data_IF_427394295642
#
_entry.id   IF_427394295642
#
_cell.length_a   1.000
_cell.length_b   1.000
_cell.length_c   1.000
_cell.angle_alpha   90.00
_cell.angle_beta   90.00
_cell.angle_gamma   90.00
#
_symmetry.space_group_name_H-M   'P 1'
#
loop_
_entity.id
_entity.type
_entity.pdbx_description
1 polymer ?
#
# COMPACT_ATOMS: atom_id res chain seq x y z
N UNK A 1 11.41 14.27 -13.20
CA UNK A 1 11.52 12.49 -13.24
C UNK A 1 11.61 12.51 -11.34
N UNK A 2 13.02 12.82 -11.41
CA UNK A 2 13.37 12.98 -9.72
C UNK A 2 12.36 13.41 -8.28
N UNK A 3 11.98 14.38 -8.59
CA UNK A 3 10.68 14.87 -7.59
C UNK A 3 9.79 13.80 -7.85
N UNK A 4 9.35 13.32 -9.03
CA UNK A 4 7.73 12.33 -9.03
C UNK A 4 8.34 11.31 -8.51
N UNK A 5 9.71 10.04 -8.53
CA UNK A 5 9.95 9.34 -7.97
C UNK A 5 10.18 9.49 -6.25
N UNK A 6 10.54 10.51 -5.72
CA UNK A 6 10.58 10.87 -4.45
C UNK A 6 9.13 11.18 -3.96
N UNK A 7 8.37 11.70 -4.92
CA UNK A 7 7.10 11.80 -4.84
C UNK A 7 6.36 10.64 -4.31
N UNK A 8 6.67 9.52 -5.03
CA UNK A 8 6.13 7.91 -4.52
C UNK A 8 6.28 7.95 -3.18
N UNK A 9 7.04 7.86 -2.65
CA UNK A 9 8.01 7.44 -1.16
C UNK A 9 7.21 8.35 -0.70
N UNK A 10 6.82 9.44 -0.15
CA UNK A 10 6.50 11.04 0.54
C UNK A 10 5.16 10.82 0.21
N UNK A 11 4.52 10.59 -0.60
CA UNK A 11 2.85 10.56 -0.78
C UNK A 11 2.71 8.86 -0.06
N UNK A 12 3.12 7.57 -0.37
CA UNK A 12 3.09 6.60 0.40
C UNK A 12 2.66 6.93 1.58
N UNK A 13 4.09 7.77 1.98
CA UNK A 13 3.69 7.39 3.70
C UNK A 13 3.01 8.99 4.01
N UNK A 14 2.76 10.07 3.53
CA UNK A 14 2.00 10.96 3.59
C UNK A 14 0.04 10.44 4.03
N UNK A 15 -0.15 9.47 3.01
CA UNK A 15 -1.27 8.75 2.48
C UNK A 15 -1.56 8.34 4.04
N UNK A 16 -0.76 7.39 4.52
CA UNK A 16 -0.58 6.49 5.51
C UNK A 16 -0.52 7.15 6.59
N UNK A 17 0.24 8.41 7.01
CA UNK A 17 0.08 9.41 8.21
C UNK A 17 -1.12 9.89 8.63
N UNK A 18 -1.50 10.61 7.16
CA UNK A 18 -2.89 10.97 7.35
C UNK A 18 -4.29 10.43 8.16
N UNK A 19 -4.05 8.97 7.17
CA UNK A 19 -5.12 8.29 7.70
C UNK A 19 -5.49 7.28 9.01
N UNK A 20 -4.05 6.94 9.27
CA UNK A 20 -4.07 6.62 10.69
C UNK A 20 -4.96 7.11 11.98
N UNK A 21 -5.10 8.28 12.04
CA UNK A 21 -6.31 8.83 13.34
C UNK A 21 -7.15 8.46 13.06
N UNK A 22 -7.59 7.86 12.40
CA UNK A 22 -9.57 7.69 11.89
C UNK A 22 -9.50 5.91 11.14
N UNK A 23 -8.21 5.11 11.18
CA UNK A 23 -8.05 3.99 11.11
C UNK A 23 -9.49 2.71 11.35
N UNK A 24 -10.10 2.29 10.81
CA UNK A 24 -11.16 1.49 11.37
C UNK A 24 -11.70 2.01 11.48
N UNK A 25 -12.59 3.39 11.83
CA UNK A 25 -13.54 4.50 11.94
C UNK A 25 -14.38 3.85 10.70
N UNK A 26 -16.02 4.64 10.91
CA UNK A 26 -16.85 4.83 10.11
C UNK A 26 -17.03 6.46 9.61
N UNK A 27 -17.50 6.49 8.93
CA UNK A 27 -17.58 8.39 7.96
C UNK A 27 -18.10 8.80 8.96
N UNK A 28 -19.23 8.35 9.44
CA UNK A 28 -20.40 9.02 10.71
C UNK A 28 -19.25 9.14 11.83
N UNK A 29 -18.76 8.26 12.14
CA UNK A 29 -18.08 8.27 13.66
C UNK A 29 -16.40 9.34 13.33
N UNK A 30 -15.98 9.72 12.18
CA UNK A 30 -15.44 10.83 11.72
C UNK A 30 -16.11 12.06 11.49
N UNK A 31 -16.92 12.14 11.27
CA UNK A 31 -18.08 13.57 11.05
C UNK A 31 -18.43 13.63 13.03
N UNK A 32 -18.56 12.86 13.17
CA UNK A 32 -19.06 13.04 14.46
C UNK A 32 -17.62 13.41 15.43
N UNK A 33 -16.39 13.47 15.20
CA UNK A 33 -15.52 13.65 16.02
C UNK A 33 -14.99 14.82 15.73
N UNK A 34 -14.58 15.13 14.56
CA UNK A 34 -13.78 15.82 13.53
C UNK A 34 -14.46 16.82 12.53
N UNK A 35 -16.00 16.74 12.81
CA UNK A 35 -16.46 17.40 11.74
C UNK A 35 -16.25 16.90 10.12
N UNK A 36 -15.90 18.29 9.30
CA UNK A 36 -15.02 18.04 8.36
C UNK A 36 -13.42 17.52 8.09
N UNK A 37 -12.91 16.45 8.19
CA UNK A 37 -11.59 15.88 8.04
C UNK A 37 -10.85 16.62 7.12
N UNK A 38 -9.94 17.47 7.61
CA UNK A 38 -9.48 18.29 6.54
C UNK A 38 -7.76 18.73 6.59
N UNK A 39 -7.37 18.03 7.63
CA UNK A 39 -5.91 17.61 7.59
C UNK A 39 -5.70 17.01 8.98
N UNK A 40 -4.08 16.80 8.77
CA UNK A 40 -3.90 15.83 9.92
C UNK A 40 -3.71 16.63 11.44
N UNK A 41 -4.94 16.22 12.29
CA UNK A 41 -5.09 16.89 13.62
C UNK A 41 -4.13 17.23 14.18
N UNK A 42 -3.68 18.35 14.90
CA UNK A 42 -2.59 18.67 15.60
C UNK A 42 -2.44 18.23 17.40
N UNK A 43 -3.82 18.04 17.40
CA UNK A 43 -4.09 16.86 18.74
C UNK A 43 -5.15 16.26 18.91
N UNK A 44 -5.11 15.01 19.24
CA UNK A 44 -6.52 14.09 19.38
C UNK A 44 -7.40 14.42 20.53
N UNK A 45 -9.02 14.86 19.78
CA UNK A 45 -9.69 14.97 20.65
C UNK A 45 -10.36 14.41 21.31
N UNK A 46 -9.40 13.52 22.36
CA UNK A 46 -9.78 12.71 23.35
C UNK A 46 -11.23 12.23 24.11
N UNK A 47 -11.95 13.44 24.08
CA UNK A 47 -12.90 13.44 25.19
C UNK A 47 -14.28 13.20 23.99
N UNK A 48 -13.79 13.45 22.54
CA UNK A 48 -14.14 12.20 21.79
C UNK A 48 -14.33 11.67 21.18
N UNK A 49 -13.20 10.97 21.78
CA UNK A 49 -12.94 9.49 20.97
C UNK A 49 -13.43 8.47 21.84
N UNK A 50 -13.92 7.21 21.52
CA UNK A 50 -14.57 5.88 22.17
C UNK A 50 -13.24 5.76 22.55
N UNK A 51 -13.77 4.89 23.54
CA UNK A 51 -12.31 4.15 24.75
C UNK A 51 -11.70 3.01 24.01
N UNK A 52 -12.67 2.30 22.55
CA UNK A 52 -12.09 0.99 22.32
C UNK A 52 -11.15 1.71 20.71
N UNK A 53 -11.59 2.95 20.85
CA UNK A 53 -10.18 3.28 19.44
C UNK A 53 -9.48 3.87 20.21
N UNK A 54 -9.27 4.29 21.32
CA UNK A 54 -8.11 5.36 21.95
C UNK A 54 -7.06 4.34 22.01
N UNK A 55 -7.11 3.16 22.20
CA UNK A 55 -6.08 2.38 22.39
C UNK A 55 -4.98 1.55 20.97
N UNK A 56 -5.72 2.44 20.25
CA UNK A 56 -5.43 2.15 18.60
C UNK A 56 -4.95 3.38 18.29
N UNK A 57 -4.83 4.59 18.82
CA UNK A 57 -4.12 5.58 18.32
C UNK A 57 -2.82 5.76 18.37
N UNK A 58 -1.97 6.33 18.00
CA UNK A 58 -0.87 6.53 17.37
C UNK A 58 0.25 8.07 17.78
N UNK A 59 1.16 8.16 18.25
CA UNK A 59 1.91 9.49 17.64
C UNK A 59 1.67 10.22 16.56
N UNK A 60 0.37 11.51 16.35
CA UNK A 60 0.43 12.12 15.23
C UNK A 60 1.80 12.00 14.53
N UNK A 61 1.28 11.63 13.17
CA UNK A 61 2.48 11.91 12.12
C UNK A 61 3.55 10.25 11.77
N UNK A 62 3.16 9.93 13.21
CA UNK A 62 3.55 7.96 12.57
C UNK A 62 3.29 7.21 12.29
N UNK A 63 3.84 6.99 11.25
CA UNK A 63 3.62 5.93 9.75
C UNK A 63 3.61 4.72 10.35
N UNK A 64 2.50 3.59 9.96
CA UNK A 64 2.02 2.49 9.89
C UNK A 64 2.58 1.45 9.40
N UNK A 65 2.56 0.19 9.43
CA UNK A 65 3.00 -0.96 8.73
C UNK A 65 3.09 -0.55 6.87
N UNK A 66 2.16 0.11 6.73
CA UNK A 66 2.19 0.48 5.19
C UNK A 66 3.56 1.05 4.76
N UNK A 67 4.44 2.48 5.08
CA UNK A 67 5.30 2.87 5.00
C UNK A 67 6.46 2.04 5.09
N UNK A 68 6.51 1.44 6.60
CA UNK A 68 7.47 0.68 7.20
C UNK A 68 8.10 -0.86 6.18
N UNK A 69 6.70 -1.18 5.92
CA UNK A 69 7.00 -2.08 4.71
C UNK A 69 7.54 -1.86 3.43
N UNK A 70 7.12 -0.84 3.38
CA UNK A 70 7.61 0.14 1.75
C UNK A 70 8.82 0.19 2.27
N UNK A 71 9.22 1.10 3.41
CA UNK A 71 11.16 0.94 3.40
C UNK A 71 11.70 -0.14 3.44
N UNK A 72 11.11 -1.39 4.00
CA UNK A 72 12.00 -2.65 3.63
C UNK A 72 12.19 -3.54 2.65
N UNK A 73 10.97 -2.91 1.95
CA UNK A 73 11.03 -3.65 0.47
C UNK A 73 12.45 -2.71 -0.37
N UNK A 74 12.18 -1.59 -0.28
CA UNK A 74 13.74 -0.58 -0.71
C UNK A 74 15.07 -1.12 -0.16
N UNK A 75 14.76 -1.64 0.83
CA UNK A 75 16.45 -1.99 1.97
C UNK A 75 16.68 -2.66 1.07
N UNK A 76 15.73 -4.29 0.63
CA UNK A 76 16.09 -5.35 0.03
C UNK A 76 16.43 -4.82 -1.06
N UNK A 77 15.61 -4.37 -1.96
CA UNK A 77 16.11 -3.90 -3.36
C UNK A 77 17.06 -3.41 -3.54
N UNK A 78 17.78 -2.43 -2.70
CA UNK A 78 18.68 -1.27 -2.59
C UNK A 78 19.91 -2.64 -2.29
N UNK A 79 19.83 -3.64 -1.59
CA UNK A 79 20.94 -4.34 -1.26
C UNK A 79 21.82 -4.39 -2.12
N UNK A 80 23.12 -4.86 -1.91
CA UNK A 80 24.31 -5.68 -2.78
C UNK A 80 24.19 -6.66 -3.86
N UNK A 81 23.95 -6.45 -5.00
CA UNK A 81 23.71 -7.94 -6.13
C UNK A 81 21.99 -7.53 -6.22
N UNK A 82 21.28 -6.11 -5.95
CA UNK A 82 19.89 -6.32 -6.17
C UNK A 82 18.81 -6.95 -5.32
N UNK A 83 17.62 -7.55 -5.81
CA UNK A 83 16.51 -7.95 -5.30
C UNK A 83 16.96 -9.66 -4.88
N UNK A 84 16.45 -10.13 -3.75
CA UNK A 84 17.18 -11.33 -3.06
C UNK A 84 15.83 -11.77 -2.22
N UNK A 85 15.34 -12.58 -2.51
CA UNK A 85 14.06 -13.74 -1.67
C UNK A 85 15.00 -13.70 -0.14
N UNK A 86 15.64 -14.35 -0.53
CA UNK A 86 16.11 -14.89 1.03
C UNK A 86 16.55 -13.23 2.20
N UNK A 87 16.94 -12.30 1.45
CA UNK A 87 17.20 -11.25 1.95
C UNK A 87 15.65 -10.49 2.46
N UNK A 88 15.07 -10.58 1.38
CA UNK A 88 13.09 -10.42 1.80
C UNK A 88 12.78 -10.83 2.78
N UNK A 89 12.83 -12.67 3.31
CA UNK A 89 12.50 -13.37 4.18
C UNK A 89 13.03 -13.07 5.57
N UNK A 90 14.35 -12.91 5.79
CA UNK A 90 15.66 -12.35 6.16
C UNK A 90 14.70 -11.69 7.28
N UNK A 91 14.70 -9.95 6.20
CA UNK A 91 14.43 -8.34 7.38
C UNK A 91 12.87 -8.90 7.74
N UNK A 92 12.10 -9.56 7.10
CA UNK A 92 10.63 -9.65 7.61
C UNK A 92 10.75 -10.84 8.89
N UNK A 93 11.77 -11.67 8.98
CA UNK A 93 11.82 -12.65 9.72
C UNK A 93 12.00 -11.63 11.09
N UNK A 94 13.15 -11.40 10.87
CA UNK A 94 13.64 -10.66 12.28
C UNK A 94 12.98 -9.69 12.34
N UNK A 95 12.43 -8.33 11.64
CA UNK A 95 11.85 -7.33 12.34
C UNK A 95 10.64 -8.05 13.01
N UNK A 96 9.74 -9.45 13.01
CA UNK A 96 9.31 -10.41 13.95
C UNK A 96 9.97 -10.39 15.03
N UNK A 97 10.81 -10.93 15.08
CA UNK A 97 11.78 -11.30 16.12
C UNK A 97 12.12 -10.32 17.19
N UNK A 98 12.47 -8.77 16.33
CA UNK A 98 12.64 -7.71 16.84
C UNK A 98 11.84 -6.63 17.51
N UNK A 99 10.36 -7.21 16.88
CA UNK A 99 9.01 -6.35 17.58
C UNK A 99 9.00 -4.79 17.01
N UNK A 100 9.21 -5.25 15.61
CA UNK A 100 9.58 -4.27 14.74
C UNK A 100 8.44 -3.65 13.82
N UNK A 101 7.80 -4.65 13.72
CA UNK A 101 6.14 -4.45 13.01
C UNK A 101 5.06 -3.59 13.86
N UNK A 102 4.27 -3.02 13.52
CA UNK A 102 3.51 -2.38 14.09
C UNK A 102 2.09 -2.19 13.37
N UNK A 103 1.17 -2.68 13.54
CA UNK A 103 -0.46 -1.98 13.04
C UNK A 103 -0.46 -3.40 11.74
N UNK A 104 0.55 -4.05 12.10
CA UNK A 104 -0.20 -5.64 10.71
C UNK A 104 -0.95 -6.39 10.91
N UNK A 105 -1.54 -6.69 9.99
CA UNK A 105 -2.71 -7.62 9.67
C UNK A 105 -1.92 -9.49 10.46
N UNK A 106 -3.16 -9.92 10.57
CA UNK A 106 -2.76 -11.31 10.75
C UNK A 106 -2.48 -12.27 9.65
N UNK A 107 -3.03 -12.03 8.59
CA UNK A 107 -2.33 -12.76 7.20
C UNK A 107 -0.42 -12.72 6.96
N UNK A 108 -0.30 -11.51 7.41
CA UNK A 108 1.43 -10.84 7.03
C UNK A 108 1.77 -11.73 8.60
N UNK A 109 1.47 -11.81 9.97
CA UNK A 109 2.02 -12.21 10.64
C UNK A 109 1.95 -14.23 10.72
N UNK A 110 0.94 -14.19 10.01
CA UNK A 110 1.01 -16.14 9.88
C UNK A 110 2.21 -16.25 8.65
N UNK A 111 2.26 -15.73 7.88
CA UNK A 111 3.24 -15.75 6.87
C UNK A 111 4.48 -15.80 7.72
N UNK A 112 5.07 -14.87 8.30
CA UNK A 112 5.88 -14.81 8.76
C UNK A 112 6.44 -15.77 9.74
N UNK A 113 5.37 -16.06 10.81
CA UNK A 113 5.26 -17.43 11.53
C UNK A 113 5.51 -18.92 10.38
N UNK A 114 5.47 -19.29 9.34
CA UNK A 114 5.73 -19.46 8.47
C UNK A 114 7.46 -20.00 8.17
N UNK A 115 7.70 -18.74 7.61
CA UNK A 115 8.69 -18.43 7.56
C UNK A 115 9.80 -18.71 8.00
N UNK A 116 9.57 -18.01 9.84
CA UNK A 116 10.41 -18.53 10.74
C UNK A 116 10.94 -19.92 11.17
N UNK A 117 9.83 -20.73 10.53
CA UNK A 117 9.54 -22.28 10.79
C UNK A 117 10.11 -23.01 9.93
N UNK A 118 10.88 -22.23 9.24
CA UNK A 118 11.78 -22.75 7.92
C UNK A 118 11.34 -23.15 6.65
N UNK A 119 9.70 -22.58 6.49
CA UNK A 119 8.96 -22.99 5.25
C UNK A 119 9.66 -22.01 3.87
N UNK A 120 9.88 -22.14 3.06
CA UNK A 120 10.49 -21.51 1.68
C UNK A 120 9.40 -20.33 1.72
N UNK A 121 9.64 -19.15 0.88
CA UNK A 121 9.29 -18.04 0.60
C UNK A 121 8.03 -18.05 0.16
N UNK A 122 8.13 -19.26 -1.44
CA UNK A 122 7.50 -19.45 -2.18
C UNK A 122 6.29 -20.14 -1.48
N UNK A 123 6.11 -20.89 -0.58
CA UNK A 123 5.12 -21.71 0.19
C UNK A 123 4.99 -20.68 1.53
N UNK A 124 5.22 -19.99 2.06
CA UNK A 124 4.69 -19.00 3.08
C UNK A 124 3.44 -18.27 3.12
N UNK A 125 3.18 -17.53 2.25
CA UNK A 125 2.14 -16.58 1.55
C UNK A 125 0.69 -17.36 2.46
N UNK A 126 0.16 -16.24 2.84
CA UNK A 126 -1.20 -16.32 3.77
C UNK A 126 -2.51 -16.47 2.09
N UNK A 127 -3.64 -16.68 2.36
CA UNK A 127 -4.54 -17.03 1.91
C UNK A 127 -5.52 -15.34 2.32
N UNK A 128 -4.71 -14.26 1.66
CA UNK A 128 -4.88 -13.05 1.67
C UNK A 128 -5.74 -12.18 0.43
N UNK A 129 -6.69 -12.19 0.12
CA UNK A 129 -6.81 -11.35 -1.15
C UNK A 129 -7.03 -9.69 -0.10
N UNK A 130 -6.33 -8.92 0.74
CA UNK A 130 -5.86 -8.13 1.16
C UNK A 130 -4.94 -7.42 0.59
N UNK A 131 -5.37 -6.05 0.73
CA UNK A 131 -4.17 -4.65 0.57
C UNK A 131 -2.37 -4.81 0.79
N UNK A 132 -1.96 -5.60 1.79
CA UNK A 132 -0.91 -5.92 2.28
C UNK A 132 0.19 -6.05 1.59
N UNK A 133 0.17 -6.55 0.43
CA UNK A 133 1.00 -6.41 -0.32
C UNK A 133 0.45 -5.34 -1.53
N UNK A 134 -0.14 -4.55 -1.67
CA UNK A 134 -0.47 -3.93 -2.52
C UNK A 134 0.42 -1.89 -1.85
N UNK A 135 0.11 -1.89 -0.77
CA UNK A 135 0.30 -0.69 0.09
C UNK A 135 1.52 -0.88 0.11
N UNK A 136 2.56 -1.43 0.54
CA UNK A 136 4.37 -1.10 0.26
C UNK A 136 4.94 -1.45 -1.58
N UNK A 137 3.70 -1.47 -2.37
CA UNK A 137 4.48 -2.20 -3.88
C UNK A 137 5.50 -0.57 -4.23
N UNK A 138 4.47 0.51 -4.26
CA UNK A 138 4.77 1.91 -4.76
C UNK A 138 6.78 1.78 -5.04
N UNK A 139 7.14 1.61 -3.99
CA UNK A 139 8.64 2.12 -4.45
C UNK A 139 9.18 1.35 -5.80
N UNK A 140 8.90 0.11 -5.49
CA UNK A 140 8.87 -1.58 -6.44
C UNK A 140 8.81 -0.13 -8.38
N UNK A 141 7.82 0.45 -8.48
CA UNK A 141 7.45 1.45 -9.81
C UNK A 141 8.60 2.66 -9.64
N UNK A 142 9.51 3.14 -8.58
CA UNK A 142 10.14 4.18 -9.30
C UNK A 142 11.17 3.93 -9.08
N UNK A 143 11.72 2.39 -8.26
CA UNK A 143 12.74 1.46 -8.70
C UNK A 143 13.43 1.01 -10.39
N UNK A 144 11.99 0.57 -10.79
CA UNK A 144 12.11 0.11 -11.73
C UNK A 144 11.34 0.63 -13.25
N UNK A 145 11.39 1.84 -12.95
CA UNK A 145 10.42 2.92 -13.98
C UNK A 145 10.50 2.69 -15.22
N UNK A 146 12.30 2.11 -15.62
CA UNK A 146 12.25 2.36 -17.08
C UNK A 146 11.65 0.68 -17.87
N UNK A 147 11.37 1.33 -19.14
CA UNK A 147 10.93 0.27 -20.05
C UNK A 147 12.17 -1.21 -19.92
N UNK A 148 12.87 -1.41 -20.23
CA UNK A 148 13.83 -2.25 -19.93
C UNK A 148 14.07 -2.83 -18.54
N UNK A 149 13.47 -2.34 -17.73
CA UNK A 149 13.01 -3.24 -16.28
C UNK A 149 11.91 -3.77 -15.84
N UNK A 150 10.86 -3.34 -17.15
CA UNK A 150 9.65 -4.04 -17.20
C UNK A 150 9.58 -5.94 -16.36
N UNK A 151 10.54 -6.03 -17.01
CA UNK A 151 10.63 -7.99 -16.21
C UNK A 151 11.08 -8.02 -15.24
N UNK A 152 11.55 -7.02 -14.63
CA UNK A 152 12.32 -7.35 -13.56
C UNK A 152 11.17 -6.68 -12.77
N UNK A 153 10.35 -5.91 -13.10
CA UNK A 153 9.44 -5.29 -11.55
C UNK A 153 8.46 -6.05 -11.86
N UNK A 154 8.12 -6.78 -12.85
CA UNK A 154 7.15 -8.23 -12.42
C UNK A 154 7.40 -8.95 -11.60
N UNK A 155 9.04 -9.22 -11.84
CA UNK A 155 9.26 -10.54 -11.44
C UNK A 155 9.34 -10.37 -9.73
N UNK A 156 10.17 -8.83 -9.30
CA UNK A 156 10.17 -8.61 -7.87
C UNK A 156 9.07 -8.44 -7.08
N UNK A 157 7.76 -7.23 -7.95
CA UNK A 157 6.16 -7.42 -7.17
C UNK A 157 5.22 -8.68 -6.85
N UNK A 158 5.53 -9.18 -7.94
CA UNK A 158 4.92 -10.55 -7.99
C UNK A 158 5.79 -11.69 -6.87
N UNK A 159 6.87 -11.83 -6.84
CA UNK A 159 7.45 -12.68 -5.63
C UNK A 159 7.47 -12.31 -4.42
N UNK A 160 7.42 -10.49 -3.81
CA UNK A 160 7.67 -9.66 -2.94
C UNK A 160 5.60 -9.85 -2.39
N UNK A 161 5.14 -9.87 -3.26
CA UNK A 161 3.63 -9.97 -3.06
C UNK A 161 3.78 -11.54 -2.13
N UNK A 162 3.69 -12.63 -3.10
CA UNK A 162 3.50 -14.04 -2.87
C UNK A 162 3.63 -14.32 -1.53
N UNK A 163 5.21 -14.32 -1.29
CA UNK A 163 5.63 -13.87 -0.08
C UNK A 163 4.65 -14.28 1.37
N UNK A 164 3.94 -13.08 1.27
CA UNK A 164 2.98 -12.76 2.70
C UNK A 164 1.90 -13.07 2.28
N UNK A 165 1.26 -13.26 0.61
CA UNK A 165 -0.17 -12.90 0.22
C UNK A 165 -0.33 -13.75 -0.96
N UNK A 166 -0.58 -15.04 -1.28
CA UNK A 166 -0.48 -16.03 -1.98
C UNK A 166 -1.66 -16.26 -2.38
N UNK A 167 -2.95 -15.28 -2.59
CA UNK A 167 -3.92 -14.53 -3.02
C UNK A 167 -3.54 -14.26 -4.81
N UNK A 168 -3.89 -15.27 -6.04
CA UNK A 168 -3.20 -14.46 -7.33
C UNK A 168 -3.97 -12.46 -7.21
N UNK A 169 -5.30 -12.58 -7.00
CA UNK A 169 -5.98 -11.49 -7.13
C UNK A 169 -4.99 -10.33 -6.25
N UNK A 170 -4.36 -10.54 -5.20
CA UNK A 170 -3.72 -9.62 -4.20
C UNK A 170 -2.03 -9.05 -4.66
N UNK A 171 -1.36 -10.51 -5.07
CA UNK A 171 -0.56 -10.44 -5.91
C UNK A 171 -0.03 -9.65 -7.47
N UNK A 172 -1.60 -10.35 -8.09
CA UNK A 172 -1.73 -9.62 -9.19
C UNK A 172 -1.89 -8.16 -9.26
N UNK A 173 -3.01 -7.74 -8.15
CA UNK A 173 -3.06 -6.82 -8.26
C UNK A 173 -2.26 -5.38 -7.71
N UNK A 174 -0.88 -5.89 -7.26
CA UNK A 174 0.33 -5.01 -6.24
C UNK A 174 1.20 -4.95 -7.41
N UNK A 175 1.18 -6.07 -8.04
CA UNK A 175 2.64 -5.96 -9.47
C UNK A 175 1.58 -4.83 -10.68
N UNK A 176 0.44 -5.20 -10.77
CA UNK A 176 -0.04 -4.14 -11.52
C UNK A 176 -0.21 -2.41 -11.54
N UNK A 177 -0.19 -2.31 -10.07
CA UNK A 177 -0.14 -1.17 -8.90
C UNK A 177 1.68 -0.47 -9.68
N UNK A 178 2.34 -1.51 -9.32
CA UNK A 178 3.66 -0.83 -9.79
C UNK A 178 3.59 -0.84 -10.66
N UNK A 179 3.03 -1.56 -12.23
CA UNK A 179 3.49 -1.22 -13.39
C UNK A 179 2.52 0.48 -13.89
N UNK A 180 1.84 0.72 -12.96
CA UNK A 180 0.69 2.14 -13.10
C UNK A 180 1.98 2.78 -12.99
N UNK A 181 2.25 3.48 -11.71
CA UNK A 181 3.60 3.81 -11.04
C UNK A 181 4.54 4.05 -11.80
N UNK A 182 5.27 3.16 -12.25
CA UNK A 182 5.90 3.20 -13.78
C UNK A 182 5.57 3.68 -14.58
N UNK A 183 4.72 3.88 -15.20
CA UNK A 183 3.76 4.32 -16.32
C UNK A 183 3.69 5.85 -16.38
N UNK A 184 2.99 6.27 -14.67
CA UNK A 184 3.12 7.63 -14.49
C UNK A 184 4.17 8.43 -14.55
N UNK A 185 5.66 7.59 -14.36
CA UNK A 185 6.63 8.32 -14.00
C UNK A 185 7.36 8.56 -15.64
N UNK A 186 7.14 7.46 -16.26
CA UNK A 186 7.42 7.44 -17.63
C UNK A 186 6.42 8.56 -18.48
N UNK A 187 5.70 9.54 -18.21
CA UNK A 187 4.78 10.91 -18.44
C UNK A 187 3.72 10.48 -18.70
N UNK A 188 2.94 9.47 -18.63
CA UNK A 188 1.36 9.06 -19.05
C UNK A 188 0.48 9.70 -18.24
N UNK A 189 -0.24 10.26 -18.50
CA UNK A 189 -1.80 10.74 -18.27
C UNK A 189 -1.84 9.99 -17.07
N UNK A 190 -3.05 9.97 -15.98
CA UNK A 190 -3.77 9.55 -15.00
C UNK A 190 -4.77 8.26 -16.01
N UNK A 191 -5.37 8.72 -17.36
CA UNK A 191 -6.34 8.18 -17.93
C UNK A 191 -5.27 7.30 -18.97
N UNK A 192 -3.96 7.73 -19.42
CA UNK A 192 -3.49 6.82 -20.18
C UNK A 192 -3.12 5.52 -19.54
N UNK A 193 -2.64 6.24 -18.29
CA UNK A 193 -2.36 5.11 -16.91
C UNK A 193 -3.47 3.93 -16.85
N UNK A 194 -4.65 4.15 -16.65
CA UNK A 194 -5.75 3.12 -16.52
C UNK A 194 -6.19 2.61 -17.84
N UNK A 195 -6.14 3.12 -18.81
CA UNK A 195 -6.32 2.61 -20.05
C UNK A 195 -5.16 1.74 -20.85
N UNK A 196 -3.77 1.44 -20.41
CA UNK A 196 -3.04 0.33 -20.34
C UNK A 196 -3.37 -0.66 -19.34
N UNK A 197 -3.66 -0.54 -18.42
CA UNK A 197 -4.26 -1.47 -17.67
C UNK A 197 -4.51 -2.93 -17.93
N UNK A 198 -5.81 -2.98 -18.59
CA UNK A 198 -6.23 -4.12 -18.87
C UNK A 198 -5.36 -5.17 -19.89
N UNK A 199 -4.48 -4.48 -20.43
CA UNK A 199 -3.34 -5.73 -20.95
C UNK A 199 -2.38 -5.82 -20.04
N UNK A 200 -1.96 -5.24 -19.21
CA UNK A 200 -0.69 -5.30 -18.03
C UNK A 200 -1.86 -6.26 -17.09
N UNK A 201 -3.11 -6.10 -16.49
CA UNK A 201 -3.28 -7.17 -15.96
C UNK A 201 -3.57 -8.64 -16.53
N UNK A 202 -3.61 -8.88 -18.32
CA UNK A 202 -3.62 -9.89 -19.07
C UNK A 202 -2.35 -10.43 -18.63
N UNK A 203 -1.23 -9.83 -18.92
CA UNK A 203 0.35 -10.20 -18.96
C UNK A 203 0.59 -10.41 -17.29
N UNK A 204 0.18 -10.34 -16.13
CA UNK A 204 0.13 -10.25 -14.56
C UNK A 204 -0.27 -11.71 -14.32
N UNK A 205 -1.56 -12.16 -15.58
CA UNK A 205 -2.32 -13.17 -15.16
C UNK A 205 -1.32 -14.68 -16.06
N UNK A 206 -0.78 -14.15 -17.06
CA UNK A 206 0.25 -15.13 -17.43
C UNK A 206 1.61 -15.64 -16.22
N UNK A 207 2.18 -14.13 -15.93
CA UNK A 207 3.27 -14.57 -15.16
C UNK A 207 3.17 -15.22 -13.79
N UNK A 208 1.43 -15.19 -13.47
CA UNK A 208 1.08 -15.92 -12.13
C UNK A 208 0.99 -17.17 -12.64
N UNK A 209 0.09 -17.81 -13.73
CA UNK A 209 0.24 -18.75 -13.80
C UNK A 209 1.79 -19.65 -14.27
N UNK A 210 2.57 -18.86 -14.79
CA UNK A 210 4.00 -19.83 -14.79
C UNK A 210 4.66 -19.64 -13.92
N UNK A 211 4.76 -18.90 -12.62
CA UNK A 211 4.81 -18.73 -11.39
C UNK A 211 4.23 -19.98 -10.70
N UNK A 212 3.05 -20.12 -10.96
CA UNK A 212 2.51 -21.56 -9.93
C UNK A 212 3.04 -22.68 -11.02
N UNK A 213 3.06 -23.02 -12.11
CA UNK A 213 4.26 -23.90 -12.58
C UNK A 213 5.51 -24.03 -12.26
N UNK A 214 6.61 -23.20 -11.89
CA UNK A 214 7.27 -23.11 -11.33
C UNK A 214 7.69 -23.72 -9.46
N UNK A 215 6.32 -23.73 -9.09
CA UNK A 215 6.18 -24.18 -7.66
C UNK A 215 5.79 -23.15 -6.81
N UNK A 216 5.67 -21.83 -7.15
CA UNK A 216 5.25 -20.71 -6.08
C UNK A 216 3.43 -21.34 -5.84
N UNK A 217 3.13 -21.25 -4.23
CA UNK A 217 1.86 -21.47 -3.97
C UNK A 217 1.57 -20.64 -4.02
N UNK A 218 -0.09 -20.27 -4.63
CA UNK A 218 -1.12 -19.82 -5.12
C UNK A 218 -2.23 -20.21 -4.58
N UNK A 219 -3.55 -19.19 -4.38
CA UNK A 219 -4.39 -19.93 -4.31
C UNK A 219 -4.81 -19.10 -5.74
N UNK A 220 -5.37 -19.68 -6.89
CA UNK A 220 -6.04 -19.23 -8.35
C UNK A 220 -7.16 -19.26 -8.22
N UNK A 221 -8.15 -19.10 -7.66
CA UNK A 221 -9.86 -19.13 -7.51
C UNK A 221 -9.61 -17.26 -8.10
N UNK A 222 -10.25 -17.27 -8.96
CA UNK A 222 -10.41 -15.98 -9.59
C UNK A 222 -9.36 -15.27 -10.14
N UNK A 223 -8.37 -15.57 -10.33
CA UNK A 223 -7.15 -14.91 -10.99
C UNK A 223 -7.31 -14.21 -12.18
N UNK A 224 -8.32 -14.38 -13.00
CA UNK A 224 -9.03 -13.34 -13.67
C UNK A 224 -9.97 -12.23 -13.39
N UNK A 225 -10.29 -12.15 -12.13
CA UNK A 225 -10.80 -10.85 -11.55
C UNK A 225 -9.88 -9.91 -11.53
N UNK A 226 -8.77 -9.68 -11.51
CA UNK A 226 -8.14 -8.26 -11.41
C UNK A 226 -7.87 -8.06 -13.18
N UNK A 227 -7.88 -8.45 -14.14
CA UNK A 227 -8.46 -7.97 -15.58
C UNK A 227 -9.86 -8.02 -15.78
N UNK A 228 -10.46 -8.77 -15.47
CA UNK A 228 -12.02 -8.13 -15.67
C UNK A 228 -12.72 -7.29 -15.22
N UNK A 229 -11.65 -6.83 -14.00
CA UNK A 229 -11.96 -5.62 -12.75
C UNK A 229 -11.40 -4.40 -13.82
N UNK A 230 -10.38 -4.50 -14.39
CA UNK A 230 -9.42 -3.33 -14.91
C UNK A 230 -10.50 -3.19 -16.40
N UNK A 231 -10.84 -3.70 -17.22
CA UNK A 231 -11.46 -3.86 -18.58
C UNK A 231 -12.69 -2.70 -18.46
N UNK A 232 -13.54 -3.13 -17.45
CA UNK A 232 -14.76 -2.32 -16.61
C UNK A 232 -13.91 -0.77 -16.27
N UNK A 233 -13.37 -0.62 -15.05
CA UNK A 233 -12.82 0.20 -14.46
C UNK A 233 -11.79 1.37 -15.23
N UNK A 234 -11.08 0.97 -16.23
CA UNK A 234 -10.83 2.03 -17.53
C UNK A 234 -11.22 2.84 -17.54
N UNK A 235 -12.62 2.74 -18.06
CA UNK A 235 -13.61 3.74 -18.32
C UNK A 235 -14.69 4.63 -17.30
N UNK A 236 -13.69 4.11 -16.16
CA UNK A 236 -15.05 4.67 -14.64
C UNK A 236 -14.03 6.30 -14.64
N UNK A 237 -12.94 6.69 -15.10
CA UNK A 237 -12.55 8.05 -15.01
C UNK A 237 -13.38 9.16 -14.59
N UNK A 238 -13.66 9.42 -15.81
CA UNK A 238 -15.11 10.68 -16.02
C UNK A 238 -15.74 10.50 -14.80
N UNK A 239 -16.45 9.44 -14.31
CA UNK A 239 -17.70 9.45 -13.90
C UNK A 239 -17.79 10.15 -12.30
N UNK A 240 -18.70 10.60 -11.99
CA UNK A 240 -18.76 11.16 -10.62
C UNK A 240 -18.21 10.24 -9.35
N UNK A 241 -17.77 10.55 -8.45
CA UNK A 241 -16.83 9.90 -7.22
C UNK A 241 -18.09 9.20 -6.68
N UNK A 242 -19.22 9.29 -7.03
CA UNK A 242 -20.51 8.63 -5.85
C UNK A 242 -20.70 7.35 -6.78
N UNK A 243 -20.99 8.29 -8.32
CA UNK A 243 -21.22 7.01 -8.89
C UNK A 243 -19.91 5.81 -9.26
N UNK A 244 -18.90 6.27 -9.50
CA UNK A 244 -17.30 5.24 -9.45
C UNK A 244 -17.50 4.51 -8.24
N UNK A 245 -17.37 4.95 -7.26
CA UNK A 245 -17.77 4.14 -6.04
C UNK A 245 -19.05 3.08 -5.83
N UNK A 246 -20.27 3.68 -6.29
CA UNK A 246 -20.86 3.02 -6.64
C UNK A 246 -20.70 1.28 -7.34
N UNK A 247 -20.34 1.89 -8.63
CA UNK A 247 -19.79 0.61 -9.39
C UNK A 247 -18.67 -0.27 -8.86
N UNK A 248 -17.97 0.61 -8.08
CA UNK A 248 -16.81 -0.62 -7.67
C UNK A 248 -17.35 -1.84 -6.47
N UNK A 249 -18.25 -0.72 -5.62
CA UNK A 249 -19.05 -1.88 -4.61
C UNK A 249 -19.51 -2.83 -5.12
N UNK A 250 -20.43 -2.78 -6.71
CA UNK A 250 -21.14 -4.00 -7.48
C UNK A 250 -20.38 -4.61 -8.22
N UNK A 251 -18.86 -4.36 -8.73
CA UNK A 251 -17.82 -5.55 -9.50
C UNK A 251 -17.52 -5.96 -8.33
N UNK A 252 -16.95 -5.47 -7.13
CA UNK A 252 -16.26 -6.25 -6.20
C UNK A 252 -17.41 -7.47 -5.25
N UNK A 253 -18.48 -7.26 -5.14
CA UNK A 253 -19.34 -7.93 -4.38
C UNK A 253 -19.57 -9.43 -4.99
N UNK A 254 -19.31 -10.02 -5.90
CA UNK A 254 -19.57 -11.27 -6.26
C UNK A 254 -18.19 -12.02 -5.67
N UNK A 255 -17.18 -10.76 -5.87
CA UNK A 255 -15.62 -11.43 -4.98
C UNK A 255 -15.74 -11.60 -3.58
N UNK A 256 -16.80 -11.14 -2.72
CA UNK A 256 -16.61 -11.28 -1.55
C UNK A 256 -16.88 -12.31 -0.92
N UNK A 257 -15.89 -12.87 0.05
CA UNK A 257 -16.40 -14.06 1.13
C UNK A 257 -18.07 -14.31 1.69
N UNK A 258 -18.76 -15.39 1.33
CA UNK A 258 -20.33 -15.47 2.16
C UNK A 258 -20.27 -14.52 3.10
N UNK A 259 -21.47 -13.90 3.71
CA UNK A 259 -21.55 -13.84 5.07
C UNK A 259 -21.41 -11.80 4.94
N UNK A 260 -20.23 -11.71 3.62
CA UNK A 260 -19.80 -10.46 3.64
C UNK A 260 -21.35 -9.39 2.75
N UNK A 261 -22.30 -9.02 3.38
CA UNK A 261 -23.24 -8.23 3.09
C UNK A 261 -23.00 -6.57 2.61
N UNK A 262 -21.73 -5.53 2.83
CA UNK A 262 -21.57 -4.67 2.69
C UNK A 262 -20.24 -4.59 1.71
N UNK A 263 -20.04 -4.36 0.38
CA UNK A 263 -18.74 -3.63 -0.62
C UNK A 263 -18.35 -2.44 -0.02
N UNK A 264 -17.75 -1.94 0.74
CA UNK A 264 -17.65 -0.22 0.97
C UNK A 264 -16.05 -0.19 0.23
N UNK A 265 -16.14 0.60 -0.25
CA UNK A 265 -14.95 1.58 -1.47
C UNK A 265 -13.33 1.38 -0.77
N UNK A 266 -13.74 1.59 0.66
CA UNK A 266 -12.17 1.83 1.29
C UNK A 266 -12.06 0.14 2.39
N UNK A 267 -12.92 -0.80 1.79
CA UNK A 267 -12.47 -2.02 2.40
C UNK A 267 -10.93 -2.92 2.23
N UNK A 268 -10.51 -3.43 3.28
CA UNK A 268 -9.42 -3.92 2.91
C UNK A 268 -9.33 -5.24 1.85
N UNK A 269 -9.57 -5.30 0.99
CA UNK A 269 -9.72 -6.14 -0.33
C UNK A 269 -9.35 -5.03 -1.65
N UNK A 270 -8.13 -6.05 -2.12
CA UNK A 270 -7.65 -4.82 -3.60
C UNK A 270 -8.55 -4.43 -4.46
N UNK A 271 -10.12 -4.99 -4.76
CA UNK A 271 -10.58 -5.02 -5.93
C UNK A 271 -12.12 -4.25 -4.89
N UNK A 272 -11.70 -3.57 -3.70
CA UNK A 272 -12.38 -2.04 -3.26
C UNK A 272 -11.10 -1.63 -2.80
N UNK A 273 -10.36 -1.45 -1.66
CA UNK A 273 -9.78 -0.32 -1.43
C UNK A 273 -8.27 -0.13 -2.22
N UNK A 274 -8.02 -0.72 -2.80
CA UNK A 274 -6.97 -0.77 -3.70
C UNK A 274 -7.04 -0.05 -5.53
N UNK A 275 -8.62 -0.68 -5.46
CA UNK A 275 -8.91 -0.18 -6.54
C UNK A 275 -9.61 1.30 -6.83
N UNK A 276 -9.86 1.47 -4.76
CA UNK A 276 -10.35 2.80 -5.05
C UNK A 276 -9.46 3.50 -5.17
N UNK A 277 -8.32 3.22 -4.32
CA UNK A 277 -7.16 4.51 -4.53
C UNK A 277 -6.80 4.68 -5.92
N UNK A 278 -6.46 3.62 -6.84
CA UNK A 278 -6.06 3.89 -7.87
C UNK A 278 -7.15 4.78 -8.89
N UNK A 279 -8.29 4.69 -9.12
CA UNK A 279 -9.24 4.82 -10.20
C UNK A 279 -8.91 6.76 -8.86
N UNK A 280 -9.13 6.89 -7.85
CA UNK A 280 -9.17 8.06 -7.26
C UNK A 280 -7.97 9.08 -7.66
N UNK A 281 -6.94 8.03 -7.60
CA UNK A 281 -5.25 9.01 -7.93
C UNK A 281 -5.33 9.11 -9.18
N UNK A 282 -5.84 8.70 -10.41
CA UNK A 282 -5.71 8.78 -11.68
C UNK A 282 -6.43 9.90 -12.31
N UNK A 283 -7.04 10.52 -11.43
CA UNK A 283 -8.15 11.67 -11.91
C UNK A 283 -7.50 12.90 -11.82
N UNK A 284 -7.84 14.03 -12.59
CA UNK A 284 -7.20 15.12 -12.81
C UNK A 284 -7.86 16.30 -12.25
N UNK A 285 -9.06 15.58 -12.16
CA UNK A 285 -10.16 16.72 -11.37
C UNK A 285 -10.55 17.18 -9.94
N UNK A 286 -9.16 16.85 -9.49
CA UNK A 286 -9.27 16.61 -8.00
C UNK A 286 -8.05 16.94 -7.33
N UNK A 287 -7.43 17.84 -6.43
CA UNK A 287 -6.22 18.45 -6.26
C UNK A 287 -5.86 16.65 -5.34
N UNK A 288 -4.35 16.43 -5.16
CA UNK A 288 -4.08 15.49 -4.90
C UNK A 288 -4.42 15.44 -2.93
N UNK A 289 -4.35 16.86 -2.29
CA UNK A 289 -4.35 16.75 -0.99
C UNK A 289 -6.13 16.05 -0.88
N UNK A 290 -7.43 16.93 -1.94
CA UNK A 290 -8.54 16.74 -1.86
C UNK A 290 -8.78 14.94 -2.30
N UNK A 291 -8.09 14.55 -2.55
CA UNK A 291 -7.93 12.88 -3.64
C UNK A 291 -7.90 12.06 -1.86
N UNK A 292 -6.95 12.29 -1.41
CA UNK A 292 -6.55 11.85 -0.17
C UNK A 292 -7.64 11.90 0.91
N UNK A 293 -8.05 13.34 1.13
CA UNK A 293 -9.11 13.97 2.52
C UNK A 293 -10.08 12.80 2.05
N UNK A 294 -10.81 12.97 0.68
CA UNK A 294 -12.01 12.01 -0.12
C UNK A 294 -12.21 10.84 -0.06
N UNK A 295 -10.90 10.23 0.26
CA UNK A 295 -10.81 8.36 0.83
C UNK A 295 -10.88 8.10 2.02
N UNK A 296 -9.97 9.36 3.23
CA UNK A 296 -10.31 8.90 4.23
C UNK A 296 -11.51 9.65 5.17
N UNK A 297 -12.02 10.85 4.39
CA UNK A 297 -13.38 10.89 5.07
C UNK A 297 -14.68 9.77 4.66
N UNK A 298 -14.15 8.65 3.74
CA UNK A 298 -15.45 7.65 3.97
C UNK A 298 -15.49 6.47 5.27
N UNK A 299 -13.88 6.50 5.80
CA UNK A 299 -13.80 5.23 7.01
C UNK A 299 -13.00 4.46 6.45
N UNK A 300 -13.39 3.31 7.57
CA UNK A 300 -12.81 1.79 7.20
C UNK A 300 -10.93 1.93 7.50
N UNK A 301 -10.40 1.39 6.36
CA UNK A 301 -9.08 1.22 5.89
C UNK A 301 -8.56 2.28 5.84
N UNK A 302 -8.36 3.43 5.95
CA UNK A 302 -8.39 4.83 5.42
C UNK A 302 -6.62 4.84 5.31
N UNK A 303 -5.61 4.22 6.35
CA UNK A 303 -4.19 4.38 6.27
C UNK A 303 -3.80 3.95 4.92
N UNK A 304 -3.98 2.49 4.81
CA UNK A 304 -3.75 1.87 3.20
C UNK A 304 -4.55 2.13 2.18
N UNK A 305 -5.56 2.81 2.63
CA UNK A 305 -5.99 3.04 0.65
C UNK A 305 -5.66 4.51 0.13
N UNK A 306 -5.22 5.32 1.76
CA UNK A 306 -4.37 6.44 1.19
C UNK A 306 -3.08 6.53 1.28
N UNK A 307 -2.57 5.51 1.60
CA UNK A 307 -0.83 5.20 1.09
C UNK A 307 -1.19 4.66 -0.28
N UNK A 308 -1.65 3.85 -0.48
CA UNK A 308 -2.08 3.56 -2.17
C UNK A 308 -2.63 4.36 -2.76
N UNK A 309 -3.33 5.75 -2.96
CA UNK A 309 -2.99 7.06 -3.50
C UNK A 309 -2.39 7.83 -3.35
N UNK A 310 -1.42 7.99 -2.32
CA UNK A 310 -0.43 8.49 -1.74
C UNK A 310 0.82 8.22 -3.02
N UNK A 311 1.04 7.06 -3.04
CA UNK A 311 1.99 6.42 -3.87
C UNK A 311 1.61 6.95 -5.45
N UNK A 312 0.16 6.36 -5.75
CA UNK A 312 0.10 6.96 -7.54
C UNK A 312 0.14 8.38 -7.52
N UNK A 313 -0.37 9.29 -6.61
CA UNK A 313 -0.57 10.57 -6.90
C UNK A 313 1.28 11.05 -6.77
N UNK A 314 2.02 10.60 -6.10
CA UNK A 314 3.45 10.91 -6.01
C UNK A 314 4.15 10.89 -7.13
N UNK A 315 3.81 9.93 -8.05
CA UNK A 315 4.40 10.02 -9.25
C UNK A 315 3.65 10.56 -10.51
N UNK A 316 2.38 10.64 -10.23
CA UNK A 316 1.87 11.83 -11.32
C UNK A 316 2.37 13.25 -11.00
N UNK A 317 2.38 13.87 -9.91
CA UNK A 317 2.39 15.19 -9.35
C UNK A 317 3.87 15.41 -8.71
N UNK A 318 4.50 14.87 -8.29
CA UNK A 318 5.52 14.64 -7.39
C UNK A 318 5.30 15.13 -5.60
N UNK A 319 6.19 15.35 -5.73
CA UNK A 319 6.09 15.69 -4.02
C UNK A 319 5.78 17.69 -3.50
N UNK A 320 5.79 17.96 -3.84
CA UNK A 320 5.24 19.93 -3.54
C UNK A 320 4.21 19.86 -3.01
N UNK A 321 3.45 18.88 -2.89
CA UNK A 321 2.43 18.42 -1.85
C UNK A 321 1.94 18.19 -0.58
N UNK A 322 3.16 17.68 -0.30
CA UNK A 322 3.43 17.15 0.61
C UNK A 322 3.73 17.83 2.00
N UNK A 323 3.22 18.04 3.22
CA UNK A 323 3.64 18.27 3.88
C UNK A 323 4.77 17.94 5.25
N UNK A 324 6.27 17.75 4.81
CA UNK A 324 6.87 17.05 5.00
C UNK A 324 7.16 17.16 6.59
N UNK A 325 6.85 18.33 7.42
CA UNK A 325 7.56 18.70 8.56
C UNK A 325 6.57 17.86 9.63
N UNK A 326 5.13 17.27 8.77
CA UNK A 326 4.20 16.68 9.62
C UNK A 326 4.32 15.08 9.46
N UNK A 327 5.92 14.71 9.19
CA UNK A 327 6.20 13.33 9.87
C UNK A 327 7.07 12.98 11.27
N UNK A 328 6.78 12.33 11.74
CA UNK A 328 7.40 11.60 12.90
C UNK A 328 8.87 11.95 13.20
N UNK A 329 8.73 11.10 11.72
CA UNK A 329 10.16 10.60 11.16
C UNK A 329 10.67 11.18 9.82
N UNK A 330 10.61 12.40 9.72
CA UNK A 330 10.67 13.05 8.64
C UNK A 330 12.28 12.66 7.65
N UNK A 331 12.93 13.27 8.55
CA UNK A 331 14.67 12.84 7.69
C UNK A 331 14.98 11.61 7.48
N UNK A 332 14.06 10.54 8.07
CA UNK A 332 14.47 9.28 7.78
C UNK A 332 14.03 8.95 6.89
N UNK A 333 12.41 9.35 6.45
CA UNK A 333 11.00 9.05 5.31
C UNK A 333 11.72 9.87 3.93
N UNK A 334 12.48 10.87 4.21
CA UNK A 334 12.91 11.79 2.74
C UNK A 334 14.61 10.88 2.44
N UNK A 335 15.49 10.17 3.23
CA UNK A 335 16.40 9.70 2.92
C UNK A 335 15.74 8.45 1.91
N UNK A 336 14.90 7.62 2.37
CA UNK A 336 13.94 6.38 1.73
C UNK A 336 13.17 7.43 0.19
N UNK A 337 12.80 8.25 0.40
CA UNK A 337 12.22 8.82 -1.02
C UNK A 337 13.71 9.12 -2.32
N UNK A 338 14.78 10.11 -1.54
CA UNK A 338 16.48 10.29 -2.23
C UNK A 338 16.73 9.05 -2.79
N UNK A 339 16.37 7.59 -1.62
CA UNK A 339 17.22 6.59 -2.19
C UNK A 339 16.32 5.71 -3.60
N UNK A 340 14.90 6.18 -3.74
CA UNK A 340 14.11 6.33 -5.10
C UNK A 340 15.13 6.55 -6.59
N UNK A 341 15.61 8.04 -5.96
CA UNK A 341 16.37 8.58 -6.97
C UNK A 341 17.93 8.14 -7.41
N UNK A 342 18.47 7.81 -6.17
CA UNK A 342 20.04 7.58 -5.96
C UNK A 342 20.39 6.22 -6.37
N UNK A 343 19.83 5.58 -6.02
CA UNK A 343 19.57 3.74 -5.95
C UNK A 343 20.92 3.92 -4.83
N UNK A 344 20.96 4.50 -3.69
CA UNK A 344 21.46 4.55 -2.86
C UNK A 344 20.80 3.74 -1.35
N UNK A 345 21.42 2.86 -0.59
CA UNK A 345 20.13 2.46 0.61
C UNK A 345 20.85 3.31 1.26
N UNK A 346 19.71 4.23 2.28
CA UNK A 346 19.85 4.87 3.28
C UNK A 346 20.79 4.64 4.81
N UNK A 347 20.35 3.44 4.73
CA UNK A 347 20.73 2.71 6.27
C UNK A 347 20.98 1.06 5.94
N UNK A 348 21.72 0.34 7.01
CA UNK A 348 21.85 -0.96 7.14
C UNK A 348 20.41 -1.58 7.39
N UNK A 349 20.20 -2.87 6.99
CA UNK A 349 19.05 -3.73 7.35
C UNK A 349 19.15 -3.69 9.29
N UNK A 350 20.09 -3.26 9.92
CA UNK A 350 20.01 -3.46 11.41
C UNK A 350 19.56 -2.53 12.28
N UNK A 351 20.36 -1.31 11.25
CA UNK A 351 19.67 0.22 11.53
C UNK A 351 18.14 0.08 11.77
N UNK A 352 17.34 0.05 10.28
CA UNK A 352 16.41 0.08 9.80
C UNK A 352 15.52 -0.94 11.32
N UNK A 353 16.09 -1.84 11.64
CA UNK A 353 15.23 -3.12 12.02
C UNK A 353 15.34 -2.17 13.90
N UNK A 354 16.01 -1.65 14.11
CA UNK A 354 16.34 -0.80 15.37
C UNK A 354 15.75 0.11 15.58
N UNK A 355 15.26 0.96 14.25
CA UNK A 355 14.78 2.19 14.43
C UNK A 355 13.26 2.08 14.57
N UNK A 356 12.78 0.91 13.64
CA UNK A 356 11.64 0.82 13.85
C UNK A 356 10.96 -0.18 15.09
N UNK A 357 11.64 -0.67 15.64
CA UNK A 357 11.52 -1.74 16.79
C UNK A 357 11.16 -0.22 18.10
N UNK A 358 12.38 0.58 17.80
CA UNK A 358 11.88 1.85 18.91
C UNK A 358 10.77 2.30 18.26
N UNK A 359 10.77 3.07 17.61
CA UNK A 359 9.49 3.41 16.69
C UNK A 359 8.06 2.86 17.39
N UNK A 360 8.16 1.81 17.14
CA UNK A 360 6.78 0.14 17.68
C UNK A 360 6.62 0.60 19.22
N UNK A 361 8.07 1.11 20.12
CA UNK A 361 7.85 0.92 21.49
C UNK A 361 6.95 2.30 21.80
N UNK A 362 7.37 3.16 20.75
CA UNK A 362 7.09 4.32 21.09
C UNK A 362 5.32 4.78 21.00
N UNK A 363 4.72 3.83 20.03
CA UNK A 363 3.41 3.67 19.81
C UNK A 363 2.51 2.90 21.05
N UNK A 364 3.81 1.47 21.58
CA UNK A 364 2.58 0.56 22.58
C UNK A 364 2.27 1.80 23.84
N UNK A 365 3.78 2.31 24.14
CA UNK A 365 3.99 3.45 25.59
C UNK A 365 2.88 4.36 25.27
N UNK A 366 2.49 4.85 24.26
CA UNK A 366 1.54 6.38 23.37
C UNK A 366 -0.03 5.60 23.91
N UNK A 367 -0.16 4.53 23.45
CA UNK A 367 -1.59 3.57 23.51
C UNK A 367 -1.98 3.41 25.06
N UNK A 368 -0.97 3.01 25.61
CA UNK A 368 -0.83 2.89 27.51
C UNK A 368 -1.28 4.43 28.14
N UNK A 369 -1.25 5.25 27.56
CA UNK A 369 -1.23 6.68 28.06
C UNK A 369 -2.61 6.73 28.02
N UNK A 370 -3.44 6.67 26.95
CA UNK A 370 -4.47 6.81 26.54
C UNK A 370 -5.77 6.30 27.02
#
# INVERSE_FOLDING_TARGET
MENKKRGVMLGLAWGDVLGCPVEGWRKREIEEVYGQYSELPTAYPIDKIAEKKRRRLRPLGLHSDDTQQAMALVQTCLAAGGWNRDAWKSILVQGMKQGAWRGVGRFFTEALHRMRKGERVEHAGSPSAGMGAAMRIGPLGALYCQPEQADLLWQVALESSLATHRDARAAGFAALLAHAIALLLQGKSGRETLAALPELAWQGEERLQEMSKQGWRMDEVNSSAIREAMVQACTWIDLPVEAMRRRLSDLARPQLKEGFTRAHPNQGFVLLGGLHALLMSCRDDLEPTEVLLSIIREGFDTDTVAAIAGAVLGARVGDAWIPKEKFYDQMRIEAYADALVTQVRPETPASFLKQEAELTDIEKTFSCRK
#
